data_IF_391014830797
#
_entry.id   IF_391014830797
#
_cell.length_a   1.000
_cell.length_b   1.000
_cell.length_c   1.000
_cell.angle_alpha   90.00
_cell.angle_beta   90.00
_cell.angle_gamma   90.00
#
_symmetry.space_group_name_H-M   'P 1'
#
loop_
_entity.id
_entity.type
_entity.pdbx_description
1 polymer ?
#
# COMPACT_ATOMS: atom_id res chain seq x y z
N UNK A 1 64.46 -6.39 -15.19
CA UNK A 1 63.69 -7.52 -14.23
C UNK A 1 62.61 -6.66 -13.23
N UNK A 2 62.77 -5.28 -12.89
CA UNK A 2 62.56 -4.67 -11.53
C UNK A 2 60.88 -3.99 -12.03
N UNK A 3 60.75 -3.51 -12.94
CA UNK A 3 59.66 -2.34 -13.32
C UNK A 3 58.29 -3.53 -13.54
N UNK A 4 58.33 -4.57 -14.09
CA UNK A 4 57.41 -5.61 -14.49
C UNK A 4 57.29 -6.27 -13.39
N UNK A 5 57.93 -6.67 -12.19
CA UNK A 5 56.84 -7.22 -10.67
C UNK A 5 56.40 -5.94 -10.04
N UNK A 6 56.50 -4.63 -9.82
CA UNK A 6 56.12 -3.64 -9.17
C UNK A 6 54.56 -3.37 -9.89
N UNK A 7 54.50 -3.50 -11.16
CA UNK A 7 52.94 -3.67 -12.29
C UNK A 7 52.05 -4.68 -11.23
N UNK A 8 52.32 -6.02 -11.42
CA UNK A 8 51.98 -6.68 -11.29
C UNK A 8 51.78 -7.08 -9.57
N UNK A 9 52.60 -6.38 -9.24
CA UNK A 9 51.88 -6.39 -7.51
C UNK A 9 50.91 -5.26 -6.91
N UNK A 10 51.40 -4.26 -7.79
CA UNK A 10 49.96 -3.35 -7.88
C UNK A 10 48.75 -3.73 -8.49
N UNK A 11 48.51 -4.46 -9.73
CA UNK A 11 47.18 -5.19 -10.26
C UNK A 11 47.30 -5.50 -9.01
N UNK A 12 47.71 -7.19 -8.69
CA UNK A 12 47.17 -7.40 -7.48
C UNK A 12 46.78 -6.88 -6.27
N UNK A 13 47.36 -5.59 -6.12
CA UNK A 13 46.85 -5.43 -4.54
C UNK A 13 45.47 -4.64 -4.89
N UNK A 14 45.32 -3.78 -5.70
CA UNK A 14 44.56 -2.96 -6.78
C UNK A 14 42.75 -4.28 -6.56
N UNK A 15 43.26 -5.42 -7.38
CA UNK A 15 42.11 -6.48 -7.54
C UNK A 15 41.69 -6.75 -6.08
N UNK A 16 42.58 -7.09 -5.22
CA UNK A 16 41.75 -7.55 -3.62
C UNK A 16 41.26 -6.13 -3.00
N UNK A 17 41.85 -5.38 -3.19
CA UNK A 17 40.66 -3.96 -2.95
C UNK A 17 39.59 -4.19 -3.70
N UNK A 18 39.56 -4.53 -4.47
CA UNK A 18 38.00 -4.32 -5.13
C UNK A 18 37.55 -6.13 -4.65
N UNK A 19 38.09 -6.73 -4.46
CA UNK A 19 37.25 -8.17 -3.96
C UNK A 19 36.84 -7.58 -2.41
N UNK A 20 37.80 -6.78 -1.77
CA UNK A 20 37.06 -6.34 -0.40
C UNK A 20 35.96 -5.04 -0.11
N UNK A 21 36.02 -4.66 -1.41
CA UNK A 21 34.68 -3.09 -1.28
C UNK A 21 33.37 -4.36 -1.96
N UNK A 22 33.42 -5.34 -2.77
CA UNK A 22 32.57 -5.81 -3.59
C UNK A 22 31.50 -6.77 -2.28
N UNK A 23 32.35 -6.93 -1.21
CA UNK A 23 31.80 -7.79 -0.14
C UNK A 23 31.08 -6.64 1.59
N UNK A 24 31.15 -5.69 0.88
CA UNK A 24 30.56 -4.31 1.92
C UNK A 24 29.54 -3.47 1.42
N UNK A 25 29.54 -3.29 -0.26
CA UNK A 25 28.12 -3.05 -0.85
C UNK A 25 27.51 -3.70 -1.88
N UNK A 26 27.43 -5.15 -1.94
CA UNK A 26 26.38 -6.03 -1.94
C UNK A 26 25.19 -5.44 -1.38
N UNK A 27 23.75 -4.72 -2.22
CA UNK A 27 22.59 -4.99 -1.97
C UNK A 27 22.19 -6.42 -1.59
N UNK A 28 21.78 -6.95 -0.44
CA UNK A 28 21.52 -8.12 -0.32
C UNK A 28 20.60 -8.85 -1.53
N UNK A 29 20.48 -9.05 -2.71
CA UNK A 29 19.57 -9.50 -3.19
C UNK A 29 19.53 -10.93 -2.45
N UNK A 30 18.28 -10.15 -1.59
CA UNK A 30 17.66 -11.60 -0.64
C UNK A 30 17.30 -13.11 -1.50
N UNK A 31 17.88 -13.84 -1.13
CA UNK A 31 17.68 -15.11 -1.90
C UNK A 31 16.32 -15.11 -1.74
N UNK A 32 15.32 -15.07 -2.70
CA UNK A 32 13.97 -15.26 -2.53
C UNK A 32 13.97 -17.04 -2.66
N UNK A 33 14.59 -17.48 -1.91
CA UNK A 33 14.21 -18.80 -0.92
C UNK A 33 12.96 -18.45 0.27
N UNK A 34 12.30 -17.36 0.69
CA UNK A 34 11.13 -17.81 1.72
C UNK A 34 10.15 -17.89 0.34
N UNK A 35 8.95 -18.38 1.36
CA UNK A 35 7.68 -19.12 0.26
C UNK A 35 7.18 -17.38 0.36
N UNK A 36 6.76 -17.42 -0.93
CA UNK A 36 5.97 -16.49 -1.43
C UNK A 36 5.06 -16.11 -0.67
N UNK A 37 4.28 -15.33 0.42
CA UNK A 37 3.42 -15.13 0.87
C UNK A 37 2.18 -14.32 0.68
N UNK A 38 2.44 -13.55 -0.57
CA UNK A 38 1.43 -12.44 -1.56
C UNK A 38 1.88 -13.16 -3.05
N UNK A 39 0.58 -13.65 -3.26
CA UNK A 39 0.62 -13.90 -4.63
C UNK A 39 0.34 -12.62 -5.33
N UNK A 40 -0.57 -11.89 -5.11
CA UNK A 40 -1.85 -10.49 -5.86
C UNK A 40 -2.24 -9.63 -4.89
N UNK A 41 -2.01 -8.33 -5.53
CA UNK A 41 -2.48 -7.03 -4.16
C UNK A 41 -3.47 -6.58 -5.88
N UNK A 42 -4.45 -6.21 -5.03
CA UNK A 42 -5.47 -5.77 -6.30
C UNK A 42 -6.28 -4.55 -5.88
N UNK A 43 -6.34 -3.25 -6.42
CA UNK A 43 -7.03 -2.45 -6.44
C UNK A 43 -8.38 -2.08 -7.33
N UNK A 44 -9.60 -1.85 -7.06
CA UNK A 44 -10.64 -1.77 -7.92
C UNK A 44 -11.50 -0.39 -7.88
N UNK A 45 -11.99 0.69 -8.02
CA UNK A 45 -13.21 1.34 -8.43
C UNK A 45 -14.27 0.35 -8.77
N UNK A 46 -15.57 0.54 -7.53
CA UNK A 46 -16.78 -0.20 -8.03
C UNK A 46 -17.86 1.26 -8.00
N UNK A 47 -17.24 2.58 -7.75
CA UNK A 47 -17.58 3.92 -8.25
C UNK A 47 -17.07 3.78 -9.84
N UNK A 48 -17.96 4.63 -10.34
CA UNK A 48 -17.91 4.71 -12.15
C UNK A 48 -16.65 5.52 -12.01
N UNK A 49 -15.90 5.53 -13.00
CA UNK A 49 -14.63 6.43 -13.42
C UNK A 49 -14.31 7.04 -14.60
N UNK A 50 -14.58 8.24 -14.97
CA UNK A 50 -14.53 8.92 -15.91
C UNK A 50 -13.43 8.85 -17.22
N UNK A 51 -12.51 8.37 -16.86
CA UNK A 51 -11.26 8.45 -17.34
C UNK A 51 -11.19 6.99 -17.35
N UNK A 52 -10.54 6.02 -16.70
CA UNK A 52 -11.15 4.71 -16.45
C UNK A 52 -9.14 3.92 -16.43
N UNK A 53 -8.99 5.45 -15.48
CA UNK A 53 -7.46 5.16 -14.46
C UNK A 53 -7.77 4.27 -13.57
N UNK A 54 -6.93 3.43 -13.46
CA UNK A 54 -7.23 2.24 -11.81
C UNK A 54 -6.52 3.08 -10.50
N UNK A 55 -5.29 3.90 -10.81
CA UNK A 55 -4.99 4.51 -9.55
C UNK A 55 -5.85 5.12 -9.08
N UNK A 56 -6.49 6.05 -9.67
CA UNK A 56 -6.96 7.03 -9.31
C UNK A 56 -8.55 7.27 -9.87
N UNK A 57 -9.41 8.35 -8.87
CA UNK A 57 -10.52 8.28 -9.58
C UNK A 57 -10.78 10.00 -9.79
N UNK A 58 -11.58 10.11 -11.06
CA UNK A 58 -11.88 11.36 -11.88
C UNK A 58 -13.20 11.24 -11.63
N UNK A 59 -14.28 12.28 -10.85
CA UNK A 59 -15.97 12.57 -10.92
C UNK A 59 -16.26 13.21 -11.77
N UNK A 60 -17.35 13.09 -12.08
CA UNK A 60 -18.20 13.83 -13.67
C UNK A 60 -19.45 14.48 -12.81
N UNK A 61 -19.81 15.52 -13.66
CA UNK A 61 -20.59 16.16 -13.08
C UNK A 61 -21.99 16.27 -12.41
N UNK A 62 -22.26 14.58 -12.69
CA UNK A 62 -23.17 14.36 -12.21
C UNK A 62 -22.98 14.00 -10.61
N UNK A 63 -22.86 14.06 -10.21
CA UNK A 63 -22.17 14.76 -8.65
C UNK A 63 -22.86 15.82 -8.58
N UNK A 64 -22.34 17.19 -9.45
CA UNK A 64 -22.57 18.37 -9.21
C UNK A 64 -24.22 18.71 -8.35
N UNK A 65 -24.97 18.04 -7.79
CA UNK A 65 -26.39 17.92 -7.10
C UNK A 65 -26.69 19.49 -5.77
N UNK A 66 -25.30 19.05 -5.09
CA UNK A 66 -24.39 19.52 -4.35
C UNK A 66 -24.93 18.57 -2.55
N UNK A 67 -25.40 17.72 -3.28
CA UNK A 67 -25.63 16.16 -1.91
C UNK A 67 -24.05 15.96 -1.61
N UNK A 68 -24.47 15.20 -0.12
CA UNK A 68 -23.07 14.47 -0.05
C UNK A 68 -23.26 12.76 -0.77
N UNK A 69 -22.27 12.35 -1.30
CA UNK A 69 -21.86 11.47 -1.93
C UNK A 69 -20.62 10.29 -1.26
N UNK A 70 -20.62 9.29 -1.58
CA UNK A 70 -20.13 7.96 -1.57
C UNK A 70 -19.23 7.63 -2.74
N UNK A 71 -18.21 7.11 -2.49
CA UNK A 71 -17.39 6.44 -3.28
C UNK A 71 -16.87 5.22 -2.94
N UNK A 72 -16.56 4.24 -3.76
CA UNK A 72 -16.99 2.90 -3.13
C UNK A 72 -15.48 2.20 -4.20
N UNK A 73 -14.65 1.42 -3.54
CA UNK A 73 -13.35 0.68 -4.03
C UNK A 73 -13.12 -0.75 -3.52
N UNK A 74 -12.94 -1.80 -3.86
CA UNK A 74 -12.67 -3.17 -3.37
C UNK A 74 -10.74 -3.41 -3.61
N UNK A 75 -10.89 -3.69 -2.48
CA UNK A 75 -9.10 -4.48 -2.43
C UNK A 75 -9.27 -6.17 -2.63
N UNK A 76 -8.59 -6.73 -3.20
CA UNK A 76 -8.37 -8.05 -3.71
C UNK A 76 -6.99 -8.13 -3.74
N UNK A 77 -6.85 -9.14 -2.40
CA UNK A 77 -5.52 -10.21 -1.77
C UNK A 77 -5.54 -11.53 -1.77
N UNK A 78 -4.59 -11.97 -3.12
CA UNK A 78 -4.37 -13.77 -2.71
C UNK A 78 -3.09 -13.76 -1.81
N UNK A 79 -2.84 -14.55 -0.97
CA UNK A 79 -2.33 -15.09 0.08
C UNK A 79 -1.83 -16.50 -0.55
N UNK A 80 -0.29 -16.78 -0.59
CA UNK A 80 -0.19 -18.19 -0.65
C UNK A 80 1.12 -18.41 0.53
N UNK A 81 1.57 -19.69 0.76
CA UNK A 81 2.27 -19.75 1.66
C UNK A 81 2.33 -21.57 2.03
N UNK A 82 3.33 -21.56 2.92
CA UNK A 82 3.70 -23.20 3.06
C UNK A 82 2.72 -23.47 4.76
N UNK A 83 2.60 -21.97 5.32
CA UNK A 83 1.80 -22.67 6.64
C UNK A 83 0.70 -21.75 6.58
N UNK A 84 0.20 -21.77 7.53
CA UNK A 84 -1.43 -20.87 8.29
C UNK A 84 -0.50 -19.21 8.45
N UNK A 85 -1.14 -18.38 8.43
CA UNK A 85 -0.93 -16.56 8.94
C UNK A 85 -1.81 -16.53 10.24
N UNK A 86 -0.70 -16.29 11.35
CA UNK A 86 -1.34 -16.31 12.50
C UNK A 86 -1.78 -14.83 12.71
N UNK A 87 -2.69 -14.85 13.35
CA UNK A 87 -3.20 -13.40 14.60
C UNK A 87 -2.13 -12.09 14.06
N UNK A 88 -2.51 -11.39 13.44
CA UNK A 88 -1.72 -10.08 13.72
C UNK A 88 -0.56 -10.12 12.71
N UNK A 89 -0.68 -11.18 11.94
CA UNK A 89 0.29 -11.43 10.99
C UNK A 89 -0.05 -10.67 9.89
N UNK A 90 -0.97 -10.62 9.18
CA UNK A 90 -0.97 -9.47 7.84
C UNK A 90 -1.53 -8.34 8.48
N UNK A 91 -1.17 -7.72 7.51
CA UNK A 91 -1.56 -5.97 7.64
C UNK A 91 -1.96 -5.05 6.55
N UNK A 92 -2.91 -4.75 6.40
CA UNK A 92 -2.90 -4.13 4.88
C UNK A 92 -3.23 -2.59 5.18
N UNK A 93 -2.33 -1.79 4.72
CA UNK A 93 -2.04 -0.02 5.04
C UNK A 93 -2.63 0.51 3.70
N UNK A 94 -3.90 1.33 4.23
CA UNK A 94 -4.34 2.09 3.30
C UNK A 94 -4.06 3.86 3.79
N UNK A 95 -4.57 4.96 2.41
CA UNK A 95 -4.35 6.23 2.94
C UNK A 95 -5.52 6.56 3.84
N UNK A 96 -5.40 7.28 4.75
CA UNK A 96 -6.52 7.75 5.22
C UNK A 96 -7.91 8.55 4.20
N UNK A 97 -7.12 9.72 3.63
CA UNK A 97 -8.22 10.13 2.49
C UNK A 97 -7.11 10.44 1.23
N UNK A 98 -7.57 10.41 0.00
CA UNK A 98 -7.06 10.73 -1.21
C UNK A 98 -7.73 11.72 -2.01
N UNK A 99 -8.91 12.65 -1.51
CA UNK A 99 -9.63 14.03 -1.60
C UNK A 99 -9.06 14.71 -1.20
N UNK A 100 -9.24 16.06 -1.79
CA UNK A 100 -8.70 17.16 -1.48
C UNK A 100 -9.79 18.24 -1.60
N UNK A 101 -10.28 18.87 -0.78
CA UNK A 101 -11.23 19.83 -0.73
C UNK A 101 -10.66 21.12 -1.05
N UNK A 102 -11.27 22.27 -1.76
CA UNK A 102 -11.44 23.64 -2.27
C UNK A 102 -10.59 24.25 -1.38
N UNK A 103 -9.67 24.98 -1.06
CA UNK A 103 -9.35 26.17 -0.22
C UNK A 103 -10.69 27.37 -0.43
N UNK A 104 -10.57 28.01 0.32
CA UNK A 104 -11.24 29.05 0.87
C UNK A 104 -10.43 30.40 0.01
N UNK A 105 -9.41 30.11 -0.21
CA UNK A 105 -8.54 31.02 -1.11
C UNK A 105 -8.42 31.23 -2.97
N UNK A 106 -8.89 32.09 -2.74
CA UNK A 106 -9.11 32.49 -4.33
C UNK A 106 -8.01 32.49 -5.33
N UNK A 107 -6.52 31.69 -4.60
CA UNK A 107 -5.37 31.13 -5.42
C UNK A 107 -5.37 29.93 -6.20
N UNK A 108 -6.47 28.92 -5.96
CA UNK A 108 -6.99 27.41 -6.42
C UNK A 108 -6.38 26.56 -5.86
N UNK A 109 -5.97 26.99 -4.45
CA UNK A 109 -4.88 26.13 -3.43
C UNK A 109 -6.12 24.58 -2.85
N UNK A 110 -5.56 23.79 -2.52
CA UNK A 110 -6.42 22.76 -1.81
C UNK A 110 -5.98 22.76 -0.44
N UNK A 111 -7.05 22.23 0.20
CA UNK A 111 -6.81 22.17 1.52
C UNK A 111 -5.49 20.97 2.15
N UNK A 112 -4.35 21.16 3.03
CA UNK A 112 -3.19 19.88 3.36
C UNK A 112 -4.53 18.99 3.74
N UNK A 113 -5.29 18.95 4.60
CA UNK A 113 -6.24 17.97 4.95
C UNK A 113 -7.11 17.22 4.30
N UNK A 114 -7.14 15.73 4.14
CA UNK A 114 -7.70 15.13 2.97
C UNK A 114 -9.22 15.26 3.22
N UNK A 115 -10.25 14.64 2.03
CA UNK A 115 -11.73 14.99 2.28
C UNK A 115 -12.50 14.01 2.24
N UNK A 116 -13.06 13.81 3.36
CA UNK A 116 -14.34 12.67 3.26
C UNK A 116 -13.93 11.54 4.57
N UNK A 117 -14.54 10.81 4.56
CA UNK A 117 -14.15 9.59 5.52
C UNK A 117 -14.12 8.32 4.70
N UNK A 118 -13.01 7.27 5.32
CA UNK A 118 -12.86 6.23 4.65
C UNK A 118 -13.86 5.31 5.90
N UNK A 119 -14.61 4.08 5.12
CA UNK A 119 -14.93 3.58 6.06
C UNK A 119 -14.73 1.67 5.72
N UNK A 120 -14.24 0.75 6.71
CA UNK A 120 -14.23 -0.34 6.42
C UNK A 120 -15.43 -1.30 6.65
N UNK A 121 -15.06 -2.03 5.86
CA UNK A 121 -16.21 -3.65 6.14
C UNK A 121 -15.60 -4.33 7.14
N UNK A 122 -15.53 -3.54 8.32
CA UNK A 122 -14.80 -4.36 9.49
C UNK A 122 -14.66 -3.50 10.56
N UNK A 123 -14.81 -4.20 11.87
CA UNK A 123 -15.06 -3.19 13.13
C UNK A 123 -13.69 -2.24 13.65
N UNK A 124 -13.41 -1.35 14.15
CA UNK A 124 -12.60 -0.48 14.67
C UNK A 124 -11.44 -0.96 15.53
N UNK A 125 -12.00 -2.06 16.05
CA UNK A 125 -11.31 -2.54 16.98
C UNK A 125 -11.62 -4.01 17.24
N UNK A 126 -10.60 -5.46 17.53
CA UNK A 126 -11.02 -6.86 17.67
C UNK A 126 -12.19 -6.87 18.34
N UNK A 127 -13.55 -8.23 17.97
CA UNK A 127 -14.72 -7.91 18.00
C UNK A 127 -15.22 -9.55 17.87
N UNK A 128 -16.04 -10.11 19.14
CA UNK A 128 -16.01 -11.75 18.76
C UNK A 128 -17.37 -11.65 17.47
N UNK A 129 -16.90 -12.28 16.54
CA UNK A 129 -17.66 -12.52 15.41
C UNK A 129 -17.33 -12.07 14.22
N UNK A 130 -15.66 -11.35 14.39
CA UNK A 130 -15.00 -10.59 13.15
C UNK A 130 -13.42 -11.22 13.01
N UNK A 131 -13.32 -11.44 11.85
CA UNK A 131 -12.11 -12.37 11.90
C UNK A 131 -10.94 -11.12 11.43
N UNK A 132 -10.98 -9.76 11.60
CA UNK A 132 -10.62 -8.96 11.03
C UNK A 132 -11.08 -7.44 11.56
N UNK A 133 -9.92 -6.75 11.83
CA UNK A 133 -10.33 -5.28 12.38
C UNK A 133 -9.48 -4.09 11.91
N UNK A 134 -9.81 -2.91 11.74
CA UNK A 134 -9.32 -1.89 11.23
C UNK A 134 -8.69 -0.58 12.52
N UNK A 135 -7.63 0.19 12.61
CA UNK A 135 -6.76 0.79 13.16
C UNK A 135 -6.49 2.23 12.63
N UNK A 136 -6.77 3.62 13.56
CA UNK A 136 -6.23 4.36 13.22
C UNK A 136 -4.64 4.42 13.60
N UNK A 137 -3.78 5.06 12.70
CA UNK A 137 -2.06 4.95 12.97
C UNK A 137 -1.98 6.37 13.56
N UNK A 138 -2.78 7.48 13.10
CA UNK A 138 -2.62 8.39 13.99
C UNK A 138 -1.84 9.31 12.43
N UNK A 139 -0.85 8.75 11.61
CA UNK A 139 -0.05 9.36 10.78
C UNK A 139 -0.78 9.33 9.69
N UNK A 140 -2.50 9.21 9.04
CA UNK A 140 -2.61 9.58 7.96
C UNK A 140 -3.47 8.57 7.71
N UNK A 141 -3.16 7.02 8.13
CA UNK A 141 -2.78 5.82 7.45
C UNK A 141 -4.67 4.87 8.78
N UNK A 142 -5.06 3.96 7.89
CA UNK A 142 -5.13 2.66 8.55
C UNK A 142 -5.20 1.60 7.92
N UNK A 143 -4.88 0.77 9.02
CA UNK A 143 -4.23 -0.80 9.09
C UNK A 143 -5.26 -1.51 9.30
N UNK A 144 -5.74 -2.93 8.13
CA UNK A 144 -6.25 -3.53 8.36
C UNK A 144 -5.59 -4.92 8.93
N UNK A 145 -5.87 -5.65 10.17
CA UNK A 145 -5.44 -6.74 10.63
C UNK A 145 -6.29 -7.77 11.15
N UNK A 146 -5.32 -8.81 10.88
CA UNK A 146 -6.15 -10.15 10.90
C UNK A 146 -6.42 -10.43 12.58
N UNK A 147 -7.51 -10.99 13.08
CA UNK A 147 -7.73 -11.55 14.70
C UNK A 147 -7.89 -12.95 14.91
N UNK A 148 -7.80 -13.35 13.85
CA UNK A 148 -7.76 -14.97 13.77
C UNK A 148 -6.53 -16.00 12.37
N UNK A 149 -6.54 -16.88 12.87
CA UNK A 149 -5.53 -17.35 12.16
C UNK A 149 -5.82 -17.74 10.49
N UNK A 150 -5.08 -17.21 9.90
CA UNK A 150 -5.81 -17.51 8.19
C UNK A 150 -5.07 -18.56 7.48
N UNK A 151 -6.07 -19.34 6.58
CA UNK A 151 -5.38 -20.69 6.10
C UNK A 151 -4.13 -20.07 4.92
N UNK A 152 -3.40 -20.79 4.85
CA UNK A 152 -1.74 -20.59 4.13
C UNK A 152 -2.27 -20.23 2.24
N UNK A 153 -3.32 -20.57 2.00
CA UNK A 153 -3.73 -20.04 1.00
C UNK A 153 -5.00 -19.67 0.53
N UNK A 154 -5.21 -18.20 0.33
CA UNK A 154 -6.49 -17.53 0.88
C UNK A 154 -6.86 -16.33 -0.05
N UNK A 155 -8.19 -16.02 -0.26
CA UNK A 155 -8.15 -14.56 -1.32
C UNK A 155 -8.95 -14.13 -0.33
N UNK A 156 -8.56 -12.73 -0.25
CA UNK A 156 -9.09 -11.87 0.91
C UNK A 156 -9.82 -10.46 -0.26
N UNK A 157 -10.91 -10.52 0.41
CA UNK A 157 -11.61 -8.94 -0.44
C UNK A 157 -12.73 -8.59 0.38
N UNK A 158 -12.28 -7.00 0.49
CA UNK A 158 -12.46 -5.90 1.19
C UNK A 158 -13.29 -4.90 0.23
N UNK A 159 -14.63 -5.09 0.59
CA UNK A 159 -15.45 -3.58 -0.30
C UNK A 159 -15.13 -2.41 0.74
N UNK A 160 -14.64 -1.37 -0.06
CA UNK A 160 -14.62 0.20 0.89
C UNK A 160 -15.06 1.19 1.00
N UNK A 161 -15.58 2.34 1.37
CA UNK A 161 -16.65 3.01 1.13
C UNK A 161 -15.76 4.35 1.65
N UNK A 162 -15.07 5.84 0.24
CA UNK A 162 -14.95 7.30 1.01
C UNK A 162 -16.62 7.68 1.39
N UNK A 163 -16.67 8.45 2.38
CA UNK A 163 -18.36 9.29 2.42
C UNK A 163 -18.22 10.29 2.89
N UNK A 164 -18.99 11.49 2.84
CA UNK A 164 -18.98 12.54 3.34
C UNK A 164 -18.36 13.64 2.36
N UNK A 165 -18.05 13.30 0.76
CA UNK A 165 -17.72 14.16 0.07
C UNK A 165 -19.17 15.01 -0.59
N UNK A 166 -18.88 16.30 -0.90
CA UNK A 166 -19.76 16.75 -1.75
C UNK A 166 -18.82 17.33 -2.26
N UNK A 167 -19.78 17.20 -3.81
CA UNK A 167 -18.93 18.06 -4.96
C UNK A 167 -18.63 19.34 -5.65
N UNK A 168 -18.92 20.26 -4.67
CA UNK A 168 -19.10 21.74 -4.41
C UNK A 168 -18.13 22.27 -3.61
N UNK A 169 -17.38 21.11 -2.71
CA UNK A 169 -16.57 21.20 -2.31
C UNK A 169 -15.28 20.44 -2.43
N UNK A 170 -15.37 19.60 -3.42
CA UNK A 170 -14.04 18.96 -4.28
C UNK A 170 -13.59 19.87 -5.77
N UNK A 171 -12.33 19.79 -5.29
CA UNK A 171 -11.57 20.48 -6.65
C UNK A 171 -11.75 20.19 -7.58
N UNK A 172 -12.84 21.24 -9.06
CA UNK A 172 -13.33 20.53 -10.28
C UNK A 172 -12.26 20.00 -10.67
N UNK A 173 -12.42 18.95 -11.85
CA UNK A 173 -11.77 18.42 -12.69
C UNK A 173 -10.32 17.66 -12.41
N UNK A 174 -9.84 17.91 -10.86
CA UNK A 174 -8.84 17.33 -10.33
C UNK A 174 -8.43 15.70 -9.66
N UNK A 175 -7.98 14.65 -10.67
CA UNK A 175 -8.23 13.67 -10.07
C UNK A 175 -7.67 13.52 -8.48
N UNK A 176 -8.43 12.61 -8.05
CA UNK A 176 -8.16 12.35 -6.58
C UNK A 176 -6.42 11.78 -6.25
N UNK A 177 -5.93 12.01 -5.02
CA UNK A 177 -4.38 11.14 -4.98
C UNK A 177 -4.52 9.88 -4.89
N UNK A 178 -3.30 8.98 -5.85
CA UNK A 178 -3.19 7.72 -5.90
C UNK A 178 -3.65 6.57 -5.12
N UNK A 179 -4.86 5.96 -5.05
CA UNK A 179 -4.88 5.56 -3.96
C UNK A 179 -4.46 4.37 -4.41
N UNK A 180 -3.19 4.03 -3.13
CA UNK A 180 -2.45 2.42 -3.37
C UNK A 180 -2.57 2.43 -1.43
N UNK A 181 -2.51 0.84 -1.92
CA UNK A 181 -2.53 0.08 -0.67
C UNK A 181 -1.34 -0.91 -0.42
N UNK A 182 -0.29 -1.27 0.62
CA UNK A 182 0.66 -1.75 0.94
C UNK A 182 -0.21 -3.14 1.77
N UNK A 183 0.13 -4.11 0.98
CA UNK A 183 -0.24 -5.43 2.19
C UNK A 183 1.36 -6.44 2.46
N UNK A 184 1.53 -6.21 3.87
CA UNK A 184 2.26 -6.89 4.50
C UNK A 184 2.36 -8.27 5.28
N UNK A 185 2.42 -8.95 5.56
CA UNK A 185 2.30 -10.50 6.20
C UNK A 185 3.89 -10.91 6.40
N UNK A 186 3.32 -11.63 7.76
CA UNK A 186 4.92 -11.77 8.53
C UNK A 186 4.85 -13.27 8.81
N UNK A 187 5.57 -13.61 7.97
CA UNK A 187 5.43 -15.32 8.09
C UNK A 187 6.31 -15.86 9.34
N UNK A 188 5.70 -16.77 9.99
CA UNK A 188 5.66 -17.77 11.65
C UNK A 188 7.53 -17.76 11.84
N UNK A 189 8.59 -17.61 10.54
CA UNK A 189 10.23 -17.60 11.11
C UNK A 189 10.66 -16.10 11.06
N UNK A 190 9.58 -14.77 10.61
CA UNK A 190 9.77 -14.01 11.02
C UNK A 190 9.98 -13.17 10.00
N UNK A 191 9.93 -14.07 8.70
CA UNK A 191 10.15 -13.36 7.24
C UNK A 191 9.02 -12.49 7.10
N UNK A 192 9.27 -11.19 6.22
CA UNK A 192 8.08 -10.08 5.75
C UNK A 192 8.25 -10.25 4.09
N UNK A 193 7.15 -10.43 3.64
CA UNK A 193 6.42 -9.97 2.48
C UNK A 193 6.10 -9.27 2.35
N UNK A 194 6.14 -8.15 1.81
CA UNK A 194 5.09 -7.00 1.40
C UNK A 194 5.13 -6.52 -0.08
N UNK A 195 3.81 -6.16 -0.86
CA UNK A 195 3.41 -5.80 -1.99
C UNK A 195 2.18 -4.68 -1.96
N UNK A 196 2.61 -3.57 -3.07
CA UNK A 196 2.04 -2.25 -3.49
C UNK A 196 1.26 -2.77 -4.63
N UNK A 197 -0.40 -2.53 -4.32
CA UNK A 197 -0.99 -2.38 -5.30
C UNK A 197 -0.93 -1.67 -6.54
#
# INVERSE_FOLDING_TARGET
MTRMRRVLAMALAVMLVFLMFDNIFMPRVAHAGGAIQIRDAKLKWVTTDYDGIPERLLLKKEYDNGDTFSVQYQMDIVLTGAEAHEPGSIRITAPKQIFHQRSSRPDGSVQTEGYGNMTFPVPSTPTDGSSWHWEDTGDGRYVIVNDVTIDAAASLMFPCTITGLQPNRLVDMLPSDPLKVTVEVTAKDGMKDTMDT
#
